data_IF_668413467837
#
_entry.id   IF_668413467837
#
_cell.length_a   1.000
_cell.length_b   1.000
_cell.length_c   1.000
_cell.angle_alpha   90.00
_cell.angle_beta   90.00
_cell.angle_gamma   90.00
#
_symmetry.space_group_name_H-M   'P 1'
#
loop_
_entity.id
_entity.type
_entity.pdbx_description
1 polymer ?
#
# COMPACT_ATOMS: atom_id res chain seq x y z
N UNK A 1 -9.75 -3.19 13.16
CA UNK A 1 -8.49 -3.81 13.72
C UNK A 1 -8.56 -5.11 12.89
N UNK A 2 -7.18 -5.37 12.04
CA UNK A 2 -7.18 -6.43 11.34
C UNK A 2 -5.85 -7.02 11.24
N UNK A 3 -5.72 -8.45 11.06
CA UNK A 3 -4.13 -9.17 10.97
C UNK A 3 -4.35 -8.72 9.62
N UNK A 4 -3.00 -8.29 8.91
CA UNK A 4 -1.88 -8.50 7.70
C UNK A 4 -0.97 -8.89 7.95
N UNK A 5 -0.54 -9.72 6.04
CA UNK A 5 0.72 -9.95 5.80
C UNK A 5 1.30 -8.93 5.10
N UNK A 6 2.38 -8.14 5.37
CA UNK A 6 3.32 -7.24 4.26
C UNK A 6 3.73 -8.09 2.95
N UNK A 7 3.33 -8.37 1.86
CA UNK A 7 3.50 -8.52 0.78
C UNK A 7 4.98 -8.42 0.04
N UNK A 8 4.94 -6.94 0.19
CA UNK A 8 5.72 -6.30 -0.41
C UNK A 8 6.06 -4.44 -0.06
N UNK A 9 7.43 -4.24 0.02
CA UNK A 9 7.27 -2.67 0.30
C UNK A 9 7.51 -2.37 1.63
N UNK A 10 7.12 -1.18 1.75
CA UNK A 10 6.75 -0.14 3.09
C UNK A 10 5.86 -0.08 3.63
N UNK A 11 4.79 -0.74 4.57
CA UNK A 11 3.47 0.11 4.67
C UNK A 11 4.14 1.03 6.00
N UNK A 12 3.23 2.28 6.34
CA UNK A 12 3.38 3.30 7.07
C UNK A 12 2.29 4.43 7.36
N UNK A 13 1.99 4.53 9.13
CA UNK A 13 0.61 4.66 9.52
C UNK A 13 0.29 6.22 8.54
N UNK A 14 -0.91 6.67 8.76
CA UNK A 14 -1.18 7.61 7.81
C UNK A 14 -1.05 7.49 6.29
N UNK A 15 -0.92 6.18 6.19
CA UNK A 15 -1.27 6.42 4.63
C UNK A 15 -2.18 5.74 4.38
N UNK A 16 -3.04 6.46 3.55
CA UNK A 16 -4.38 5.49 2.19
C UNK A 16 -4.50 4.27 2.12
N UNK A 17 -5.30 3.76 2.30
CA UNK A 17 -5.49 1.95 1.51
C UNK A 17 -6.48 2.47 0.92
N UNK A 18 -6.21 1.05 -0.27
CA UNK A 18 -7.41 1.12 -1.68
C UNK A 18 -6.95 -0.12 -1.73
N UNK A 19 -7.68 -0.60 -3.01
CA UNK A 19 -7.86 -1.86 -3.62
C UNK A 19 -7.62 -1.85 -4.80
N UNK A 20 -7.36 -2.31 -5.57
CA UNK A 20 -7.42 -2.09 -7.37
C UNK A 20 -8.91 -2.99 -7.88
N UNK A 21 -9.61 -2.11 -7.98
CA UNK A 21 -10.85 -2.47 -8.67
C UNK A 21 -10.14 -2.51 -10.49
N UNK A 22 -9.75 -3.62 -10.84
CA UNK A 22 -9.00 -3.91 -11.88
C UNK A 22 -7.78 -2.56 -12.47
N UNK A 23 -7.67 -1.33 -12.89
CA UNK A 23 -7.08 -1.00 -13.29
C UNK A 23 -6.77 0.60 -12.12
N UNK A 24 -7.77 1.07 -11.38
CA UNK A 24 -8.34 2.08 -10.53
C UNK A 24 -7.87 1.47 -8.89
N UNK A 25 -6.71 2.06 -8.22
CA UNK A 25 -7.32 2.11 -6.97
C UNK A 25 -8.40 2.89 -6.35
N UNK A 26 -9.73 2.01 -5.61
CA UNK A 26 -10.67 2.60 -5.25
C UNK A 26 -9.75 2.43 -3.36
N UNK A 27 -10.11 4.04 -3.17
CA UNK A 27 -9.99 4.31 -1.27
C UNK A 27 -10.89 3.26 -0.87
N UNK A 28 -10.25 3.27 0.11
CA UNK A 28 -10.92 1.84 1.04
C UNK A 28 -11.36 2.57 2.32
N UNK A 29 -9.75 2.95 3.27
CA UNK A 29 -9.55 3.74 4.47
C UNK A 29 -7.97 4.80 4.58
N UNK A 30 -8.15 4.81 5.63
CA UNK A 30 -7.17 5.38 6.13
C UNK A 30 -5.94 4.85 7.17
N UNK A 31 -4.64 4.00 7.16
CA UNK A 31 -3.95 3.00 8.17
C UNK A 31 -3.94 4.42 9.50
N UNK A 32 -4.19 4.33 10.58
CA UNK A 32 -4.04 4.54 11.60
C UNK A 32 -3.02 4.07 12.48
N UNK A 33 -3.08 2.73 12.80
CA UNK A 33 -2.00 2.33 14.13
C UNK A 33 -1.43 1.17 13.33
N UNK A 34 -0.37 0.77 13.48
CA UNK A 34 0.25 -1.06 13.01
C UNK A 34 1.05 -1.15 14.42
N UNK A 35 0.16 -2.35 15.00
CA UNK A 35 0.78 -3.22 16.44
C UNK A 35 1.60 -4.09 15.78
N UNK A 36 2.91 -4.46 16.75
CA UNK A 36 3.37 -5.55 16.48
C UNK A 36 3.78 -6.33 17.68
N UNK A 37 3.43 -7.29 18.01
CA UNK A 37 3.39 -8.22 19.30
C UNK A 37 3.45 -7.31 20.59
N UNK A 38 2.18 -6.26 20.11
CA UNK A 38 1.59 -5.43 21.56
C UNK A 38 2.04 -4.30 21.59
N UNK A 39 2.84 -3.82 20.53
CA UNK A 39 3.83 -2.26 20.31
C UNK A 39 3.57 -1.96 19.29
N UNK A 40 3.39 -0.14 19.63
CA UNK A 40 2.82 0.38 18.22
C UNK A 40 4.32 0.90 17.91
N UNK A 41 4.12 0.90 16.07
CA UNK A 41 5.30 1.05 15.30
C UNK A 41 5.03 2.05 14.40
N UNK A 42 5.87 2.63 13.64
CA UNK A 42 5.65 3.77 12.81
C UNK A 42 5.55 2.82 11.58
N UNK A 43 6.54 1.90 11.01
CA UNK A 43 6.29 0.89 9.88
C UNK A 43 6.42 -0.43 10.33
N UNK A 44 6.41 -0.86 8.80
CA UNK A 44 5.62 -2.26 9.13
C UNK A 44 6.55 -3.02 7.32
N UNK A 45 7.73 -4.27 7.06
CA UNK A 45 8.11 -4.51 6.12
C UNK A 45 7.43 -5.43 5.45
N UNK A 46 7.93 -5.73 4.33
CA UNK A 46 8.13 -7.18 3.67
C UNK A 46 7.97 -8.33 4.45
N UNK A 47 7.21 -9.68 4.84
CA UNK A 47 7.10 -10.76 5.64
C UNK A 47 6.77 -10.62 7.23
N UNK A 48 6.52 -9.54 7.40
CA UNK A 48 6.25 -8.98 8.46
C UNK A 48 4.81 -9.24 8.68
N UNK A 49 4.10 -9.70 9.72
CA UNK A 49 2.55 -9.78 10.54
C UNK A 49 2.24 -8.87 11.29
N UNK A 50 1.57 -8.19 11.18
CA UNK A 50 1.20 -7.20 11.77
C UNK A 50 -0.61 -6.97 11.86
N UNK A 51 -0.86 -6.00 12.96
CA UNK A 51 -2.00 -5.66 13.73
C UNK A 51 -1.96 -4.61 12.94
N UNK A 52 -2.95 -4.20 11.97
CA UNK A 52 -3.28 -2.85 11.92
C UNK A 52 -4.45 -2.73 11.70
N UNK A 53 -4.87 -0.82 12.27
CA UNK A 53 -6.26 -0.30 12.42
C UNK A 53 -6.55 0.31 11.08
N UNK A 54 -7.48 0.56 10.71
CA UNK A 54 -7.84 0.89 9.01
C UNK A 54 -9.27 1.04 9.81
N UNK A 55 -9.44 2.83 9.44
CA UNK A 55 -10.21 3.75 9.70
C UNK A 55 -11.08 3.43 8.08
N UNK A 56 -12.57 3.41 8.78
CA UNK A 56 -12.84 3.58 7.32
C UNK A 56 -13.99 2.30 7.11
N UNK A 57 -13.35 1.05 6.76
CA UNK A 57 -13.94 0.08 5.86
C UNK A 57 -14.67 -0.80 7.33
N UNK A 58 -15.31 -1.58 6.79
CA UNK A 58 -16.15 -2.51 7.31
C UNK A 58 -15.65 -4.37 7.39
N UNK A 59 -15.12 -5.15 7.65
CA UNK A 59 -14.46 -6.67 7.70
C UNK A 59 -16.31 -7.35 7.42
N UNK A 60 -15.75 -7.60 6.22
CA UNK A 60 -17.14 -8.40 5.53
C UNK A 60 -18.31 -7.93 4.91
N UNK A 61 -17.63 -6.36 4.40
CA UNK A 61 -18.45 -5.82 3.85
C UNK A 61 -17.67 -5.19 2.29
N UNK A 62 -16.87 -4.20 3.10
CA UNK A 62 -16.05 -3.40 1.90
C UNK A 62 -14.46 -3.79 2.03
N UNK A 63 -13.97 -4.39 3.15
CA UNK A 63 -13.04 -5.59 3.17
C UNK A 63 -13.14 -6.94 3.43
N UNK A 64 -12.33 -7.95 2.84
CA UNK A 64 -12.75 -9.45 3.47
C UNK A 64 -11.53 -10.04 3.45
N UNK A 65 -11.23 -11.33 4.18
CA UNK A 65 -10.27 -11.84 4.43
C UNK A 65 -9.80 -12.45 2.88
N UNK A 66 -8.37 -12.28 3.03
CA UNK A 66 -7.56 -12.72 1.61
C UNK A 66 -7.59 -11.27 0.62
N UNK A 67 -8.25 -10.42 0.48
CA UNK A 67 -8.32 -9.16 -0.07
C UNK A 67 -7.00 -8.27 0.40
N UNK A 68 -6.32 -8.38 -1.38
CA UNK A 68 -4.79 -7.22 -1.37
C UNK A 68 -4.94 -6.09 -1.49
N UNK A 69 -4.20 -5.17 -0.39
CA UNK A 69 -4.80 -4.15 -0.17
C UNK A 69 -3.46 -3.52 -0.81
N UNK A 70 -3.41 -2.24 -1.23
CA UNK A 70 -2.21 -1.48 -1.54
C UNK A 70 -2.33 0.12 -0.49
N UNK A 71 -0.84 0.59 -0.94
CA UNK A 71 -0.96 2.10 -0.02
C UNK A 71 -0.86 2.55 -0.93
N UNK A 72 -2.32 3.69 -0.97
CA UNK A 72 -2.48 4.38 -2.45
C UNK A 72 -1.58 5.86 -2.66
N UNK A 73 -1.03 5.60 -3.47
CA UNK A 73 0.22 6.42 -4.44
C UNK A 73 0.06 7.51 -5.23
N UNK A 74 -0.30 8.88 -4.83
CA UNK A 74 -0.25 9.97 -5.22
C UNK A 74 0.22 10.02 -7.26
N UNK A 75 0.12 10.47 -7.69
CA UNK A 75 0.68 10.06 -8.91
C UNK A 75 2.07 10.91 -9.53
N UNK A 76 1.84 12.57 -8.66
CA UNK A 76 3.52 13.30 -8.25
C UNK A 76 4.03 12.21 -7.72
N UNK A 77 4.28 11.77 -6.33
CA UNK A 77 4.49 11.26 -5.40
C UNK A 77 5.13 9.94 -6.62
N UNK A 78 4.31 9.04 -7.29
CA UNK A 78 5.09 8.08 -7.92
C UNK A 78 6.08 8.73 -9.03
N UNK A 79 5.59 9.53 -9.63
CA UNK A 79 6.52 10.31 -10.55
C UNK A 79 8.61 10.45 -9.90
N UNK A 80 8.27 11.13 -8.96
CA UNK A 80 9.23 11.38 -7.52
C UNK A 80 9.82 10.16 -7.65
N UNK A 81 9.07 8.92 -7.23
CA UNK A 81 9.61 7.68 -6.20
C UNK A 81 10.68 6.87 -7.93
N UNK A 82 9.84 6.87 -9.12
CA UNK A 82 10.46 6.19 -10.30
C UNK A 82 11.67 7.09 -10.62
N UNK A 83 11.50 8.34 -10.77
CA UNK A 83 12.52 9.54 -11.54
C UNK A 83 13.56 9.71 -10.53
N UNK A 84 13.05 9.75 -9.26
CA UNK A 84 14.49 10.75 -9.40
C UNK A 84 14.48 10.17 -7.91
N UNK A 85 14.15 8.95 -7.20
CA UNK A 85 14.63 8.65 -5.59
C UNK A 85 15.06 6.56 -6.42
N UNK A 86 14.62 6.23 -6.96
CA UNK A 86 14.87 4.67 -7.50
C UNK A 86 16.13 3.84 -6.93
N UNK A 87 17.34 5.16 -6.98
CA UNK A 87 18.69 4.44 -6.08
C UNK A 87 18.47 4.58 -5.10
N UNK A 88 17.63 4.99 -3.81
CA UNK A 88 17.63 5.10 -2.47
C UNK A 88 16.65 4.15 -2.52
N UNK A 89 15.92 3.34 -2.98
CA UNK A 89 14.54 2.39 -2.35
C UNK A 89 15.62 1.08 -2.53
N UNK A 90 15.15 0.39 -1.60
CA UNK A 90 15.21 -0.65 -1.43
C UNK A 90 14.47 -1.64 -2.58
N UNK A 91 15.15 -2.96 -2.94
CA UNK A 91 14.79 -3.54 -4.07
C UNK A 91 13.31 -4.31 -4.00
N UNK A 92 13.20 -4.65 -2.76
CA UNK A 92 11.37 -4.92 -2.52
C UNK A 92 10.31 -3.87 -2.71
N UNK A 93 11.10 -2.68 -2.35
CA UNK A 93 10.06 -1.35 -2.47
C UNK A 93 10.14 -1.20 -4.02
N UNK A 94 10.85 -1.37 -4.43
CA UNK A 94 11.24 -0.86 -6.09
C UNK A 94 10.35 -2.29 -6.91
N UNK A 95 10.41 -3.51 -6.74
CA UNK A 95 9.48 -4.22 -7.16
C UNK A 95 8.02 -3.75 -7.20
N UNK A 96 7.88 -3.49 -5.71
CA UNK A 96 6.06 -3.25 -5.06
C UNK A 96 5.99 -2.17 -6.12
N UNK A 97 6.84 -0.72 -6.00
CA UNK A 97 6.73 0.36 -7.15
C UNK A 97 5.86 0.27 -8.13
N UNK A 98 7.01 -1.17 -9.29
CA UNK A 98 7.01 -1.41 -10.34
C UNK A 98 5.26 -2.09 -10.55
N UNK A 99 5.28 -2.91 -9.85
CA UNK A 99 3.56 -3.91 -9.84
C UNK A 99 2.26 -2.44 -9.88
N UNK A 100 2.72 -1.93 -9.35
CA UNK A 100 1.63 -0.74 -8.86
C UNK A 100 1.58 0.32 -9.75
N UNK A 101 2.93 0.79 -10.53
CA UNK A 101 2.84 1.36 -11.49
C UNK A 101 2.26 0.76 -13.09
N UNK A 102 2.49 -0.63 -13.02
CA UNK A 102 2.13 -1.83 -13.83
C UNK A 102 0.42 -1.49 -14.03
N UNK A 103 -0.46 -1.51 -12.39
CA UNK A 103 -1.61 -1.92 -12.85
C UNK A 103 -2.42 -0.62 -12.88
N UNK A 104 -1.75 0.85 -12.60
CA UNK A 104 -2.12 2.03 -13.36
C UNK A 104 -1.91 2.19 -14.49
N UNK A 105 -1.11 1.79 -15.21
CA UNK A 105 -0.72 2.03 -16.32
C UNK A 105 -1.44 1.02 -17.49
N UNK A 106 -1.85 0.07 -17.07
CA UNK A 106 -2.96 -0.72 -17.72
C UNK A 106 -4.11 -0.09 -18.15
N UNK A 107 -4.55 0.98 -18.02
CA UNK A 107 -5.77 2.14 -18.11
C UNK A 107 -4.93 2.94 -18.57
N UNK A 108 -3.74 3.86 -17.91
CA UNK A 108 -3.28 5.19 -18.07
C UNK A 108 -1.90 4.93 -18.59
N UNK A 109 -1.34 4.55 -19.97
CA UNK A 109 -0.09 4.26 -19.84
C UNK A 109 1.08 5.14 -19.79
N UNK A 110 0.26 6.60 -19.72
CA UNK A 110 1.18 8.31 -19.33
C UNK A 110 1.19 8.24 -17.54
N UNK A 111 0.69 7.85 -16.47
CA UNK A 111 0.38 7.09 -15.40
C UNK A 111 1.51 7.63 -14.86
N UNK A 112 2.36 8.94 -13.86
CA UNK A 112 3.56 8.74 -12.94
C UNK A 112 4.35 9.33 -14.31
N UNK A 113 4.16 9.39 -15.47
CA UNK A 113 5.35 9.86 -16.22
C UNK A 113 5.68 11.74 -15.97
#
# INVERSE_FOLDING_TARGET
VVGVEILGGSLRRNSNVAKFEGDEPERVGMLKSIQDEGEDIDEARTGERVAVSIDGPTVGRQIREGDELWAEIPEKHAKILEQELTDAIPADEIETLTMYLEKRRNRDPFWGK
#
